data_IF_095845208265
#
_entry.id   IF_095845208265
#
_cell.length_a   1.000
_cell.length_b   1.000
_cell.length_c   1.000
_cell.angle_alpha   90.00
_cell.angle_beta   90.00
_cell.angle_gamma   90.00
#
_symmetry.space_group_name_H-M   'P 1'
#
loop_
_entity.id
_entity.type
_entity.pdbx_description
1 polymer ?
#
# COMPACT_ATOMS: atom_id res chain seq x y z
N UNK A 1 32.94 -21.36 32.48
CA UNK A 1 32.83 -20.94 34.23
C UNK A 1 31.35 -21.88 34.59
N UNK A 2 32.42 -23.33 35.02
CA UNK A 2 31.64 -24.23 35.59
C UNK A 2 31.33 -23.95 36.95
N UNK A 3 29.79 -24.27 36.89
CA UNK A 3 29.77 -24.54 38.81
C UNK A 3 28.87 -26.00 39.23
N UNK A 4 29.40 -26.88 39.22
CA UNK A 4 28.17 -28.42 39.66
C UNK A 4 27.59 -28.11 40.94
N UNK A 5 26.93 -29.19 41.31
CA UNK A 5 26.35 -29.86 42.43
C UNK A 5 25.37 -29.22 43.41
N UNK A 6 24.16 -29.95 43.92
CA UNK A 6 24.30 -31.25 44.11
C UNK A 6 23.16 -31.73 44.80
N UNK A 7 22.73 -32.93 44.72
CA UNK A 7 22.06 -33.00 46.14
C UNK A 7 20.55 -32.66 46.59
N UNK A 8 19.12 -33.60 46.19
CA UNK A 8 18.89 -34.38 47.38
C UNK A 8 17.80 -35.69 46.88
N UNK A 9 17.48 -36.49 46.72
CA UNK A 9 16.50 -38.18 46.79
C UNK A 9 16.10 -37.21 48.63
N UNK A 10 14.57 -36.85 48.66
CA UNK A 10 13.50 -37.12 48.99
C UNK A 10 12.60 -38.62 49.17
N UNK A 11 12.93 -39.32 49.38
CA UNK A 11 11.85 -40.63 49.38
C UNK A 11 11.14 -40.72 50.84
N UNK A 12 9.53 -40.17 49.87
CA UNK A 12 8.54 -39.88 50.89
C UNK A 12 7.51 -40.85 50.13
N UNK A 13 7.75 -42.08 51.03
CA UNK A 13 7.01 -43.28 51.20
C UNK A 13 5.68 -42.88 51.77
N UNK A 14 4.55 -42.89 51.48
CA UNK A 14 2.97 -42.37 51.74
C UNK A 14 2.51 -43.24 51.48
N UNK A 15 1.64 -44.03 51.79
CA UNK A 15 0.61 -44.65 52.10
C UNK A 15 -0.54 -44.63 50.72
N UNK A 16 -0.43 -46.06 50.91
CA UNK A 16 -1.54 -46.96 49.94
C UNK A 16 -2.05 -47.43 50.84
N UNK A 17 -3.36 -46.04 50.88
CA UNK A 17 -4.49 -47.21 51.59
C UNK A 17 -5.83 -46.38 51.26
N UNK A 18 -6.40 -46.24 49.62
CA UNK A 18 -7.48 -46.08 49.35
C UNK A 18 -7.45 -46.06 47.91
N UNK A 19 -7.46 -47.38 48.02
CA UNK A 19 -8.06 -48.36 46.86
C UNK A 19 -9.19 -48.36 46.17
N UNK A 20 -10.51 -48.61 46.41
CA UNK A 20 -11.74 -48.69 45.98
C UNK A 20 -12.63 -47.66 45.91
N UNK A 21 -12.54 -46.46 45.91
CA UNK A 21 -13.15 -45.43 45.74
C UNK A 21 -12.81 -44.97 44.22
N UNK A 22 -11.84 -45.18 43.91
CA UNK A 22 -10.84 -44.59 42.49
C UNK A 22 -11.80 -45.31 41.17
N UNK A 23 -12.48 -46.58 40.99
CA UNK A 23 -13.18 -46.63 40.01
C UNK A 23 -13.74 -46.35 39.40
N UNK A 24 -14.92 -45.80 40.66
CA UNK A 24 -16.22 -45.14 39.91
C UNK A 24 -15.74 -43.53 39.70
N UNK A 25 -14.34 -43.02 40.08
CA UNK A 25 -14.18 -41.73 39.49
C UNK A 25 -13.61 -41.92 38.47
N UNK A 26 -13.04 -43.21 38.28
CA UNK A 26 -12.28 -42.58 36.97
C UNK A 26 -13.65 -42.99 35.61
N UNK A 27 -14.77 -43.48 36.10
CA UNK A 27 -15.57 -43.88 34.97
C UNK A 27 -16.37 -42.32 34.51
N UNK A 28 -16.61 -41.31 35.47
CA UNK A 28 -17.24 -40.42 35.37
C UNK A 28 -16.37 -39.32 34.65
N UNK A 29 -14.95 -39.55 34.77
CA UNK A 29 -13.54 -38.25 34.45
C UNK A 29 -13.88 -38.94 32.58
N UNK A 30 -13.63 -40.49 32.29
CA UNK A 30 -13.61 -41.03 31.13
C UNK A 30 -14.86 -40.68 30.42
N UNK A 31 -16.45 -40.68 30.91
CA UNK A 31 -17.61 -39.50 30.37
C UNK A 31 -17.32 -38.81 29.91
N UNK A 32 -17.39 -37.51 30.94
CA UNK A 32 -16.76 -36.18 30.80
C UNK A 32 -15.78 -35.68 29.56
N UNK A 33 -14.49 -36.47 29.19
CA UNK A 33 -13.89 -36.39 28.25
C UNK A 33 -14.51 -36.80 26.77
N UNK A 34 -15.28 -37.66 26.98
CA UNK A 34 -16.15 -38.42 25.78
C UNK A 34 -17.20 -37.17 25.19
N UNK A 35 -17.86 -36.13 25.73
CA UNK A 35 -18.94 -35.71 25.90
C UNK A 35 -18.16 -34.11 25.62
N UNK A 36 -17.06 -33.53 25.32
CA UNK A 36 -16.51 -32.26 25.37
C UNK A 36 -16.12 -32.46 23.87
N UNK A 37 -16.10 -33.88 23.33
CA UNK A 37 -15.54 -34.04 21.94
C UNK A 37 -16.37 -34.26 20.98
N UNK A 38 -17.44 -33.86 21.34
CA UNK A 38 -18.82 -34.13 20.59
C UNK A 38 -18.92 -32.68 19.64
N UNK A 39 -19.03 -31.96 20.83
CA UNK A 39 -19.13 -29.95 20.18
C UNK A 39 -17.84 -30.02 19.71
N UNK A 40 -16.72 -29.88 20.16
CA UNK A 40 -15.61 -29.24 19.63
C UNK A 40 -15.53 -29.79 17.65
N UNK A 41 -15.77 -30.32 17.19
CA UNK A 41 -15.56 -30.59 16.04
C UNK A 41 -16.79 -29.61 15.38
N UNK A 42 -17.72 -29.36 15.82
CA UNK A 42 -18.82 -28.25 15.33
C UNK A 42 -18.48 -26.79 15.56
N UNK A 43 -17.60 -26.58 16.55
CA UNK A 43 -17.09 -25.29 16.75
C UNK A 43 -16.03 -24.96 15.61
N UNK A 44 -15.31 -26.06 15.33
CA UNK A 44 -14.04 -26.11 14.77
C UNK A 44 -14.20 -25.44 13.23
N UNK A 45 -15.57 -26.59 13.05
CA UNK A 45 -16.05 -26.18 11.14
C UNK A 45 -17.03 -24.68 11.17
N UNK A 46 -17.22 -24.49 12.10
CA UNK A 46 -17.57 -22.37 12.18
C UNK A 46 -16.57 -21.76 12.42
N UNK A 47 -15.56 -21.89 13.33
CA UNK A 47 -14.40 -21.55 13.42
C UNK A 47 -13.92 -20.92 11.42
N UNK A 48 -13.57 -22.27 11.16
CA UNK A 48 -12.95 -22.84 10.14
C UNK A 48 -13.69 -21.87 8.62
N UNK A 49 -14.80 -22.04 9.10
CA UNK A 49 -16.06 -21.17 7.92
C UNK A 49 -15.81 -19.71 7.91
N UNK A 50 -16.26 -19.24 9.24
CA UNK A 50 -16.02 -17.57 9.48
C UNK A 50 -14.57 -17.23 9.05
N UNK A 51 -13.70 -17.67 9.42
CA UNK A 51 -12.12 -17.57 8.77
C UNK A 51 -12.23 -17.37 6.93
N UNK A 52 -12.53 -18.47 6.54
CA UNK A 52 -12.71 -18.51 5.06
C UNK A 52 -13.66 -17.66 4.27
N UNK A 53 -14.88 -17.34 4.84
CA UNK A 53 -15.65 -15.87 4.44
C UNK A 53 -14.83 -14.34 5.02
N UNK A 54 -14.05 -14.74 5.22
CA UNK A 54 -13.35 -13.10 6.28
C UNK A 54 -12.12 -13.10 5.03
N UNK A 55 -11.49 -14.23 4.73
CA UNK A 55 -10.55 -14.45 3.71
C UNK A 55 -10.85 -13.80 2.01
N UNK A 56 -12.14 -14.85 1.81
CA UNK A 56 -12.59 -14.04 0.89
C UNK A 56 -13.34 -13.05 0.32
N UNK A 57 -13.98 -12.13 1.76
CA UNK A 57 -14.38 -10.88 1.55
C UNK A 57 -13.33 -9.83 1.43
N UNK A 58 -11.89 -10.41 2.13
CA UNK A 58 -10.66 -9.60 1.98
C UNK A 58 -10.49 -9.25 0.63
N UNK A 59 -10.30 -10.66 -0.29
CA UNK A 59 -10.18 -10.60 -1.72
C UNK A 59 -10.74 -9.78 -2.48
N UNK A 60 -12.24 -9.59 -2.59
CA UNK A 60 -12.89 -8.87 -2.96
C UNK A 60 -12.84 -7.45 -2.83
N UNK A 61 -12.61 -7.24 -1.48
CA UNK A 61 -12.13 -5.98 -1.24
C UNK A 61 -10.77 -5.12 -2.14
N UNK A 62 -10.10 -6.34 -1.96
CA UNK A 62 -8.56 -5.85 -2.51
C UNK A 62 -8.93 -5.71 -4.35
N UNK A 63 -9.55 -6.21 -4.61
CA UNK A 63 -10.09 -6.28 -6.26
C UNK A 63 -10.81 -5.10 -6.44
N UNK A 64 -11.58 -5.04 -5.43
CA UNK A 64 -12.66 -3.61 -5.69
C UNK A 64 -11.83 -2.41 -5.12
N UNK A 65 -11.09 -2.43 -4.85
CA UNK A 65 -9.65 -0.87 -4.79
C UNK A 65 -8.74 -1.37 -5.41
N UNK A 66 -8.14 -2.05 -6.11
CA UNK A 66 -7.43 -2.05 -6.81
C UNK A 66 -8.03 -2.13 -8.84
N UNK A 67 -9.24 -1.98 -9.07
CA UNK A 67 -10.22 -1.78 -9.50
C UNK A 67 -10.07 -0.41 -9.61
N UNK A 68 -10.50 0.56 -8.88
CA UNK A 68 -11.05 1.82 -8.40
C UNK A 68 -9.80 2.46 -8.74
N UNK A 69 -8.57 2.30 -7.95
CA UNK A 69 -7.32 2.55 -8.32
C UNK A 69 -6.61 2.68 -9.63
N UNK A 70 -7.05 1.62 -10.39
CA UNK A 70 -6.51 1.56 -12.41
C UNK A 70 -7.65 2.66 -12.59
N UNK A 71 -9.02 2.48 -12.27
CA UNK A 71 -10.38 3.56 -12.81
C UNK A 71 -9.39 5.33 -12.89
N UNK A 72 -9.51 5.43 -11.27
CA UNK A 72 -8.59 7.03 -11.26
C UNK A 72 -7.16 7.23 -12.08
N UNK A 73 -6.78 6.44 -12.03
CA UNK A 73 -5.21 6.46 -12.69
C UNK A 73 -5.51 6.63 -14.43
N UNK A 74 -6.29 5.71 -14.80
CA UNK A 74 -6.83 6.27 -16.09
C UNK A 74 -7.74 7.73 -16.52
N UNK A 75 -8.33 8.12 -15.34
CA UNK A 75 -9.10 9.28 -15.79
C UNK A 75 -8.11 10.32 -15.39
N UNK A 76 -7.62 10.75 -14.16
CA UNK A 76 -6.54 11.19 -13.94
C UNK A 76 -5.32 11.34 -15.33
N UNK A 77 -4.87 10.17 -15.42
CA UNK A 77 -4.18 10.71 -16.80
C UNK A 77 -4.92 11.19 -17.91
N UNK A 78 -5.99 10.73 -18.27
CA UNK A 78 -6.72 11.03 -19.35
C UNK A 78 -6.98 12.86 -19.42
N UNK A 79 -7.81 12.96 -18.15
CA UNK A 79 -7.68 14.53 -17.88
C UNK A 79 -6.48 15.38 -17.75
N UNK A 80 -5.10 14.95 -17.49
CA UNK A 80 -3.69 15.76 -17.59
C UNK A 80 -3.70 15.47 -19.59
N UNK A 81 -3.88 14.16 -20.05
CA UNK A 81 -3.30 14.32 -21.62
C UNK A 81 -4.06 15.19 -22.14
N UNK A 82 -5.19 15.58 -22.15
CA UNK A 82 -6.37 16.97 -22.35
C UNK A 82 -6.28 18.09 -22.36
N UNK A 83 -5.11 18.36 -20.90
CA UNK A 83 -5.10 19.17 -20.45
C UNK A 83 -3.37 19.35 -21.09
N UNK A 84 -2.72 18.90 -21.31
CA UNK A 84 -1.15 18.90 -22.17
C UNK A 84 -1.30 18.94 -23.78
N UNK A 85 -2.70 18.92 -24.26
CA UNK A 85 -2.71 19.15 -25.73
C UNK A 85 -3.22 20.43 -25.99
N UNK A 86 -3.88 20.96 -25.13
CA UNK A 86 -4.77 22.13 -25.14
C UNK A 86 -4.11 23.12 -25.52
N UNK A 87 -4.07 23.95 -26.36
CA UNK A 87 -3.58 25.20 -27.18
C UNK A 87 -3.33 26.18 -26.03
N UNK A 88 -4.08 26.54 -24.92
CA UNK A 88 -4.27 27.58 -24.20
C UNK A 88 -3.21 27.43 -22.87
N UNK A 89 -2.59 28.67 -22.55
CA UNK A 89 -1.50 27.76 -21.44
C UNK A 89 -2.14 27.48 -20.30
N UNK A 90 -2.20 26.10 -19.96
CA UNK A 90 -2.49 25.50 -18.06
C UNK A 90 -1.92 27.00 -17.16
N UNK A 91 -3.04 26.82 -15.88
CA UNK A 91 -2.27 27.50 -14.75
C UNK A 91 -1.69 26.26 -14.11
N UNK A 92 -0.26 26.69 -14.01
CA UNK A 92 0.97 26.21 -13.69
C UNK A 92 0.37 25.80 -12.31
N UNK A 93 0.52 24.41 -11.94
CA UNK A 93 0.13 23.51 -10.70
C UNK A 93 1.96 23.81 -10.04
N UNK A 94 1.73 23.77 -8.79
CA UNK A 94 3.08 22.93 -7.96
C UNK A 94 3.05 21.68 -7.75
N UNK A 95 3.55 21.10 -8.91
CA UNK A 95 4.21 19.58 -8.29
C UNK A 95 5.24 19.71 -7.84
N UNK A 96 5.66 18.99 -6.57
CA UNK A 96 6.98 18.82 -5.80
C UNK A 96 7.88 17.28 -6.50
N UNK A 97 8.67 18.08 -7.16
CA UNK A 97 9.68 16.59 -7.77
C UNK A 97 10.45 16.42 -6.12
N UNK A 98 10.33 14.86 -6.54
CA UNK A 98 10.69 14.02 -5.50
C UNK A 98 11.96 13.50 -6.13
N UNK A 99 13.39 13.88 -5.17
CA UNK A 99 14.56 13.42 -6.00
C UNK A 99 15.04 12.69 -5.52
N UNK A 100 14.75 12.21 -4.19
CA UNK A 100 15.39 11.20 -3.07
C UNK A 100 14.63 10.85 -2.03
N UNK A 101 14.89 9.83 -1.22
CA UNK A 101 14.20 9.66 -0.07
C UNK A 101 15.48 9.68 1.14
N UNK A 102 15.29 10.62 1.96
CA UNK A 102 15.38 10.44 3.29
C UNK A 102 15.35 9.09 4.12
N UNK A 103 16.74 8.52 4.20
CA UNK A 103 16.18 6.97 5.00
C UNK A 103 15.61 7.26 6.35
N UNK A 104 14.81 6.02 6.61
CA UNK A 104 13.98 6.17 8.24
C UNK A 104 15.24 5.74 8.90
N UNK A 105 14.31 5.22 10.30
CA UNK A 105 15.43 4.10 11.33
C UNK A 105 15.89 3.51 11.16
N UNK A 106 15.31 2.36 9.67
CA UNK A 106 15.29 1.09 9.29
C UNK A 106 16.68 1.25 8.74
N UNK A 107 16.74 2.62 7.70
CA UNK A 107 17.93 2.53 7.01
C UNK A 107 17.72 1.42 5.75
N UNK A 108 16.50 1.19 5.52
CA UNK A 108 16.62 0.72 4.11
C UNK A 108 15.35 1.67 3.26
N UNK A 109 16.02 1.45 1.96
CA UNK A 109 15.34 2.31 0.82
C UNK A 109 13.88 1.74 0.43
N UNK A 110 13.26 2.79 0.45
CA UNK A 110 11.57 3.04 0.27
C UNK A 110 11.01 1.95 1.41
N UNK A 111 10.83 2.44 2.51
CA UNK A 111 10.23 1.95 3.40
C UNK A 111 9.48 2.94 3.54
N UNK A 112 8.28 2.93 4.70
CA UNK A 112 7.24 3.82 4.91
C UNK A 112 7.43 4.55 6.01
N UNK A 113 8.70 4.57 6.65
CA UNK A 113 9.71 5.49 7.34
C UNK A 113 10.59 6.42 7.04
N UNK A 114 10.70 6.47 4.94
CA UNK A 114 11.40 7.51 4.80
C UNK A 114 10.85 8.48 4.41
N UNK A 115 11.62 9.66 4.42
CA UNK A 115 10.88 11.07 4.05
C UNK A 115 11.02 11.43 2.57
N UNK A 116 10.09 11.82 1.60
CA UNK A 116 10.76 12.09 0.47
C UNK A 116 11.59 13.61 0.56
N UNK A 117 12.69 13.56 0.09
CA UNK A 117 13.32 14.75 -0.42
C UNK A 117 13.10 15.42 -1.37
N UNK A 118 12.21 16.91 -1.13
CA UNK A 118 11.89 17.40 -2.29
C UNK A 118 12.98 18.15 -2.78
N UNK A 119 13.15 18.02 -3.74
CA UNK A 119 14.34 19.28 -4.39
C UNK A 119 14.01 20.71 -5.24
N UNK A 120 13.09 20.43 -5.70
CA UNK A 120 12.78 20.96 -6.70
C UNK A 120 11.00 21.14 -6.69
N UNK A 121 10.58 22.45 -7.42
CA UNK A 121 8.69 22.28 -7.64
C UNK A 121 8.94 22.84 -9.19
N UNK A 122 7.73 22.23 -9.78
CA UNK A 122 7.50 22.57 -10.99
C UNK A 122 7.47 23.92 -11.55
N UNK A 123 8.26 24.77 -11.09
CA UNK A 123 8.43 26.20 -11.40
C UNK A 123 9.81 26.19 -11.90
N UNK A 124 11.02 25.17 -10.77
CA UNK A 124 12.35 24.83 -11.45
C UNK A 124 12.56 23.94 -12.61
N UNK A 125 11.51 22.58 -12.11
CA UNK A 125 11.71 21.50 -12.82
C UNK A 125 12.00 21.74 -14.35
N UNK A 126 11.06 22.65 -15.46
CA UNK A 126 11.57 23.11 -16.11
C UNK A 126 12.70 23.55 -17.11
N UNK A 127 13.17 24.52 -16.11
CA UNK A 127 14.86 24.67 -16.34
C UNK A 127 15.86 23.98 -15.97
N UNK A 128 15.36 23.07 -15.07
CA UNK A 128 16.51 21.70 -14.86
C UNK A 128 16.56 20.74 -15.79
N UNK A 129 15.38 20.35 -16.09
CA UNK A 129 15.19 19.20 -17.71
C UNK A 129 15.69 20.06 -18.78
N UNK A 130 15.25 21.82 -19.59
CA UNK A 130 15.97 21.88 -20.16
C UNK A 130 17.39 22.32 -20.41
N UNK A 131 18.07 22.69 -19.17
CA UNK A 131 19.51 22.37 -19.03
C UNK A 131 20.38 21.27 -18.98
N UNK A 132 19.46 20.38 -18.96
CA UNK A 132 19.87 18.55 -19.33
C UNK A 132 19.66 18.34 -20.54
N UNK A 133 18.83 18.82 -21.59
CA UNK A 133 18.50 18.18 -22.51
C UNK A 133 19.08 18.20 -23.59
N UNK A 134 20.26 19.41 -23.84
CA UNK A 134 21.29 19.59 -24.76
C UNK A 134 20.56 19.76 -26.17
N UNK A 135 19.67 20.75 -26.68
CA UNK A 135 18.98 21.04 -27.01
C UNK A 135 19.65 21.37 -28.57
N UNK A 136 20.80 21.80 -28.52
CA UNK A 136 21.86 22.23 -29.04
C UNK A 136 22.70 21.25 -29.97
N UNK A 137 22.42 19.49 -29.75
CA UNK A 137 23.17 18.29 -30.10
C UNK A 137 22.13 17.84 -31.18
N UNK A 138 21.15 18.43 -31.71
CA UNK A 138 19.78 17.81 -32.50
C UNK A 138 20.42 18.56 -33.69
N UNK A 139 21.59 18.69 -34.47
CA UNK A 139 21.91 19.02 -35.83
C UNK A 139 20.44 18.43 -36.88
N UNK A 140 20.00 19.46 -37.83
CA UNK A 140 18.48 19.55 -38.84
C UNK A 140 17.35 18.56 -38.47
N UNK A 141 17.01 18.86 -37.02
CA UNK A 141 15.46 18.41 -36.50
C UNK A 141 14.47 18.95 -37.19
N UNK A 142 13.63 18.47 -37.92
CA UNK A 142 13.07 18.22 -38.58
C UNK A 142 11.59 19.96 -37.85
N UNK A 143 11.42 20.72 -39.14
CA UNK A 143 10.53 21.57 -38.02
C UNK A 143 9.25 21.59 -37.51
N UNK A 144 9.11 21.33 -36.40
CA UNK A 144 8.20 21.04 -35.62
C UNK A 144 8.58 21.96 -34.70
N UNK A 145 7.22 21.96 -33.82
CA UNK A 145 7.32 22.83 -32.33
C UNK A 145 8.42 22.83 -31.58
N UNK A 146 9.16 21.44 -31.63
CA UNK A 146 10.47 21.27 -30.72
C UNK A 146 11.44 22.52 -31.47
N UNK A 147 11.74 22.28 -32.79
CA UNK A 147 12.55 23.18 -33.08
C UNK A 147 12.17 24.41 -32.61
N UNK A 148 11.08 25.12 -32.26
CA UNK A 148 10.59 26.49 -32.07
C UNK A 148 10.88 26.68 -30.52
N UNK A 149 11.40 25.46 -29.66
CA UNK A 149 11.57 25.60 -28.13
C UNK A 149 13.08 25.74 -28.43
N UNK A 150 13.68 24.94 -29.53
CA UNK A 150 15.22 25.27 -29.54
C UNK A 150 16.19 26.87 -29.71
N UNK A 151 14.98 27.48 -30.28
CA UNK A 151 14.77 29.18 -31.06
C UNK A 151 14.40 29.75 -29.84
N UNK A 152 13.73 29.56 -28.81
CA UNK A 152 13.09 29.84 -27.69
C UNK A 152 13.85 31.26 -26.64
N UNK A 153 14.26 32.51 -26.42
CA UNK A 153 14.50 32.72 -25.50
C UNK A 153 14.57 32.31 -24.23
N UNK A 154 13.24 31.68 -23.90
CA UNK A 154 13.07 31.08 -22.60
C UNK A 154 12.54 30.09 -22.65
N UNK A 155 13.35 28.73 -22.99
CA UNK A 155 12.41 27.41 -23.39
C UNK A 155 12.15 26.65 -22.05
N UNK A 156 12.78 27.12 -20.96
CA UNK A 156 11.95 26.69 -19.77
C UNK A 156 10.92 27.15 -19.17
N UNK A 157 10.74 28.83 -19.70
CA UNK A 157 9.25 29.01 -19.55
C UNK A 157 8.23 28.62 -20.75
N UNK A 158 8.66 27.90 -21.95
CA UNK A 158 7.54 27.62 -22.71
C UNK A 158 6.83 25.94 -22.08
N UNK A 159 7.93 25.17 -20.96
CA UNK A 159 7.34 23.87 -20.99
C UNK A 159 6.57 24.04 -19.21
N UNK A 160 5.60 23.68 -19.35
CA UNK A 160 4.39 23.58 -18.03
C UNK A 160 4.23 22.14 -17.69
N UNK A 161 4.00 22.02 -16.33
CA UNK A 161 3.37 20.38 -15.65
C UNK A 161 1.99 20.60 -16.02
N UNK A 162 0.92 19.94 -16.40
CA UNK A 162 -0.24 19.43 -15.71
C UNK A 162 -0.90 18.57 -15.49
N UNK A 163 -1.98 19.07 -14.36
CA UNK A 163 -2.22 17.45 -13.22
C UNK A 163 -3.17 17.25 -13.75
N UNK A 164 -3.62 16.07 -14.24
CA UNK A 164 -4.76 15.46 -14.04
C UNK A 164 -5.23 14.81 -12.61
N UNK A 165 -6.47 14.73 -12.07
CA UNK A 165 -6.77 14.22 -10.56
C UNK A 165 -8.18 13.85 -10.95
N UNK A 166 -7.95 12.30 -10.61
CA UNK A 166 -9.41 11.66 -10.01
C UNK A 166 -9.77 10.72 -8.89
N UNK A 167 -10.97 11.30 -8.26
CA UNK A 167 -10.86 10.60 -7.03
C UNK A 167 -12.38 9.35 -7.39
N UNK A 168 -12.39 8.47 -6.62
CA UNK A 168 -13.48 7.38 -6.09
C UNK A 168 -13.49 6.97 -5.04
N UNK A 169 -14.97 6.99 -4.64
CA UNK A 169 -15.10 6.39 -2.97
C UNK A 169 -15.63 5.00 -3.20
N UNK A 170 -14.46 4.34 -2.41
CA UNK A 170 -14.85 2.73 -2.48
C UNK A 170 -15.90 2.11 -1.28
N UNK A 171 -16.84 1.38 -1.26
CA UNK A 171 -17.53 1.14 -0.03
C UNK A 171 -16.38 -0.09 0.48
N UNK A 172 -16.62 -0.03 1.98
CA UNK A 172 -15.93 -1.56 2.46
C UNK A 172 -17.26 -1.99 2.83
N UNK A 173 -16.57 -3.41 2.90
CA UNK A 173 -17.45 -4.65 3.15
C UNK A 173 -17.75 -4.84 4.61
N UNK A 174 -18.88 -4.69 5.48
CA UNK A 174 -19.26 -4.62 6.61
C UNK A 174 -18.23 -5.41 7.89
N UNK A 175 -17.74 -6.34 7.23
CA UNK A 175 -16.87 -7.75 7.48
C UNK A 175 -15.23 -6.83 7.96
N UNK A 176 -14.86 -6.18 6.57
CA UNK A 176 -13.62 -5.64 6.57
C UNK A 176 -13.85 -4.44 7.74
N UNK A 177 -14.53 -3.76 7.20
CA UNK A 177 -15.03 -2.83 8.30
C UNK A 177 -14.52 -2.78 9.91
N UNK A 178 -15.66 -3.87 10.33
CA UNK A 178 -15.42 -4.37 11.77
C UNK A 178 -14.07 -5.12 12.17
N UNK A 179 -13.19 -5.20 11.06
CA UNK A 179 -12.08 -6.41 11.52
C UNK A 179 -10.87 -4.86 10.92
N UNK A 180 -10.55 -4.41 10.65
CA UNK A 180 -9.90 -3.59 9.95
C UNK A 180 -9.76 -1.93 9.80
N UNK A 181 -10.69 -1.87 9.22
CA UNK A 181 -10.68 -0.44 9.20
C UNK A 181 -12.15 0.41 9.87
N UNK A 182 -12.42 1.28 10.73
CA UNK A 182 -12.81 1.43 11.38
C UNK A 182 -14.23 3.02 10.60
N UNK A 183 -13.67 3.06 8.99
CA UNK A 183 -14.45 3.31 8.46
C UNK A 183 -15.86 2.94 7.11
N UNK A 184 -16.59 3.33 6.80
CA UNK A 184 -17.50 2.79 5.60
C UNK A 184 -17.24 2.57 4.10
N UNK A 185 -16.04 3.87 4.44
CA UNK A 185 -16.24 4.09 2.77
C UNK A 185 -14.52 4.50 2.81
N UNK A 186 -13.39 4.14 1.70
CA UNK A 186 -12.24 4.13 1.34
C UNK A 186 -12.56 5.29 0.19
N UNK A 187 -11.63 6.55 -0.06
CA UNK A 187 -11.54 7.39 -0.80
C UNK A 187 -10.26 7.00 -1.56
N UNK A 188 -9.97 6.82 -3.13
CA UNK A 188 -9.20 5.84 -3.86
C UNK A 188 -8.87 7.38 -5.00
N UNK A 189 -7.51 8.18 -4.88
CA UNK A 189 -7.55 9.54 -5.06
C UNK A 189 -6.41 9.14 -5.36
N UNK A 190 -6.14 9.46 -7.43
CA UNK A 190 -4.61 9.28 -7.87
C UNK A 190 -4.69 10.81 -9.16
N UNK A 191 -3.54 11.03 -8.96
CA UNK A 191 -2.67 12.16 -9.50
C UNK A 191 -1.83 11.62 -10.40
N UNK A 192 -1.94 12.49 -12.12
CA UNK A 192 -1.30 12.26 -12.79
C UNK A 192 -0.43 13.39 -13.54
N UNK A 193 0.66 13.48 -13.72
CA UNK A 193 1.48 14.98 -14.44
C UNK A 193 2.03 14.56 -16.00
N UNK A 194 1.36 15.05 -16.17
CA UNK A 194 1.82 15.39 -18.10
C UNK A 194 2.96 16.41 -18.20
N UNK A 195 3.53 16.41 -19.46
CA UNK A 195 4.58 17.72 -20.26
C UNK A 195 2.74 18.81 -21.01
N UNK A 196 3.10 19.91 -20.36
CA UNK A 196 2.02 20.38 -21.79
C UNK A 196 2.80 20.83 -23.11
N UNK A 197 2.35 19.91 -24.04
CA UNK A 197 2.75 19.65 -25.35
C UNK A 197 2.49 20.62 -26.16
N UNK A 198 1.51 21.36 -25.84
CA UNK A 198 0.71 22.43 -26.62
C UNK A 198 -0.09 21.75 -28.23
N UNK A 199 -0.16 20.50 -27.98
CA UNK A 199 -0.76 19.72 -28.95
C UNK A 199 0.39 18.79 -29.60
N UNK A 200 1.37 18.93 -29.71
CA UNK A 200 2.81 17.97 -30.49
C UNK A 200 2.12 16.81 -29.77
N UNK A 201 1.88 15.52 -30.78
CA UNK A 201 1.26 14.77 -30.95
C UNK A 201 1.06 13.82 -31.96
#
# INVERSE_FOLDING_TARGET
MQQPDDRRRTTDDRCRTTRDAGFFQSEIENRKSKMYSRGQAMVEFMVGLVVVLVLLAGLIQIGQLTHAHTRTMIAARAQAGQLAMASTRPVSETASLISDWVLGVDLRRHTHDDMAMVTSNAVTLPGELVGQAHLEQVPNAPVSALSTLRDSPNPAGDFFLVKGEASESVNILPIIRRLVYAHSTLEVESDAWLVWTKGIY
#
